data_IF_356879572405
#
_entry.id   IF_356879572405
#
_cell.length_a   1.000
_cell.length_b   1.000
_cell.length_c   1.000
_cell.angle_alpha   90.00
_cell.angle_beta   90.00
_cell.angle_gamma   90.00
#
_symmetry.space_group_name_H-M   'P 1'
#
loop_
_entity.id
_entity.type
_entity.pdbx_description
1 polymer ?
#
# COMPACT_ATOMS: atom_id res chain seq x y z
N UNK A 1 -19.67 -6.89 -35.27
CA UNK A 1 -19.97 -6.33 -34.17
C UNK A 1 -19.14 -7.86 -33.63
N UNK A 2 -18.01 -7.19 -32.98
CA UNK A 2 -16.99 -8.29 -31.81
C UNK A 2 -17.67 -8.29 -30.64
N UNK A 3 -18.33 -9.62 -30.28
CA UNK A 3 -19.26 -10.02 -29.10
C UNK A 3 -17.50 -9.63 -27.97
N UNK A 4 -18.16 -9.12 -26.87
CA UNK A 4 -16.92 -8.77 -25.76
C UNK A 4 -16.77 -9.98 -25.18
N UNK A 5 -15.39 -10.75 -25.18
CA UNK A 5 -15.81 -11.24 -24.06
C UNK A 5 -16.03 -11.48 -22.56
N UNK A 6 -17.21 -11.92 -22.20
CA UNK A 6 -17.41 -12.31 -20.82
C UNK A 6 -16.21 -12.77 -19.82
N UNK A 7 -15.81 -11.97 -18.99
CA UNK A 7 -15.00 -12.09 -17.87
C UNK A 7 -15.88 -13.16 -17.00
N UNK A 8 -15.19 -14.26 -17.38
CA UNK A 8 -15.72 -15.43 -16.78
C UNK A 8 -14.75 -15.42 -15.06
N UNK A 9 -15.55 -16.18 -13.89
CA UNK A 9 -14.74 -16.58 -13.15
C UNK A 9 -13.87 -15.80 -12.54
N UNK A 10 -14.30 -14.44 -11.86
CA UNK A 10 -13.98 -13.64 -10.99
C UNK A 10 -14.07 -14.46 -9.89
N UNK A 11 -12.81 -14.83 -9.17
CA UNK A 11 -12.52 -15.40 -7.75
C UNK A 11 -13.31 -14.49 -6.50
N UNK A 12 -13.83 -14.63 -5.66
CA UNK A 12 -14.18 -14.05 -4.57
C UNK A 12 -12.82 -13.51 -3.42
N UNK A 13 -12.01 -14.71 -3.39
CA UNK A 13 -10.58 -14.43 -2.93
C UNK A 13 -9.52 -13.21 -3.71
N UNK A 14 -10.36 -12.92 -4.95
CA UNK A 14 -9.68 -11.66 -6.00
C UNK A 14 -9.95 -10.29 -5.40
N UNK A 15 -11.55 -10.56 -5.14
CA UNK A 15 -12.53 -9.14 -4.55
C UNK A 15 -12.09 -8.87 -3.01
N UNK A 16 -11.91 -9.76 -2.26
CA UNK A 16 -12.46 -9.57 -0.57
C UNK A 16 -11.18 -8.13 -0.15
N UNK A 17 -9.96 -8.26 -1.02
CA UNK A 17 -8.75 -7.69 -0.89
C UNK A 17 -8.49 -6.69 -2.48
N UNK A 18 -9.34 -6.27 -2.52
CA UNK A 18 -9.11 -5.63 -4.35
C UNK A 18 -7.97 -4.73 -4.74
N UNK A 19 -7.72 -4.18 -3.61
CA UNK A 19 -5.93 -3.08 -3.37
C UNK A 19 -5.35 -4.25 -3.57
N UNK A 20 -4.73 -4.89 -2.77
CA UNK A 20 -4.04 -6.08 -2.92
C UNK A 20 -3.78 -6.88 -4.40
N UNK A 21 -5.16 -7.30 -4.95
CA UNK A 21 -5.02 -7.94 -6.37
C UNK A 21 -4.47 -7.01 -7.20
N UNK A 22 -5.25 -5.86 -7.37
CA UNK A 22 -4.71 -4.49 -8.73
C UNK A 22 -2.74 -4.70 -7.83
N UNK A 23 -2.75 -4.46 -6.79
CA UNK A 23 -1.16 -4.20 -6.16
C UNK A 23 -0.32 -5.35 -7.14
N UNK A 24 -0.69 -6.34 -6.61
CA UNK A 24 0.16 -7.83 -7.78
C UNK A 24 -0.19 -7.65 -8.89
N UNK A 25 -0.90 -6.93 -9.66
CA UNK A 25 -1.22 -7.59 -11.08
C UNK A 25 -0.21 -6.36 -11.71
N UNK A 26 -0.25 -4.74 -10.84
CA UNK A 26 0.42 -3.41 -11.64
C UNK A 26 1.96 -3.42 -11.09
N UNK A 27 1.99 -3.95 -10.14
CA UNK A 27 3.95 -4.23 -10.05
C UNK A 27 4.74 -4.58 -10.55
N UNK A 28 4.86 -6.10 -10.70
CA UNK A 28 5.66 -6.62 -12.12
C UNK A 28 5.80 -5.55 -13.06
N UNK A 29 4.72 -5.04 -13.99
CA UNK A 29 4.34 -4.32 -14.83
C UNK A 29 4.95 -3.08 -14.84
N UNK A 30 4.43 -2.55 -13.76
CA UNK A 30 5.60 -1.05 -13.18
C UNK A 30 6.85 -1.36 -13.62
N UNK A 31 7.19 -2.30 -13.17
CA UNK A 31 8.70 -2.60 -13.22
C UNK A 31 9.17 -2.97 -14.59
N UNK A 32 8.48 -3.60 -15.54
CA UNK A 32 9.08 -3.76 -16.56
C UNK A 32 8.62 -2.48 -16.93
N UNK A 33 7.88 -1.75 -17.25
CA UNK A 33 7.67 -0.76 -18.03
C UNK A 33 8.86 0.38 -17.66
N UNK A 34 9.34 0.71 -16.26
CA UNK A 34 10.01 1.43 -16.16
C UNK A 34 11.21 0.82 -17.04
N UNK A 35 11.75 -0.22 -16.87
CA UNK A 35 13.18 -0.82 -17.58
C UNK A 35 13.14 -0.78 -19.46
N UNK A 36 12.09 -0.55 -19.88
CA UNK A 36 11.88 -0.74 -21.06
C UNK A 36 11.13 0.90 -21.98
N UNK A 37 10.68 1.56 -20.86
CA UNK A 37 10.49 2.89 -21.66
C UNK A 37 11.46 3.84 -21.66
N UNK A 38 11.63 4.19 -23.07
CA UNK A 38 12.62 5.24 -23.78
C UNK A 38 11.94 7.08 -23.72
N UNK A 39 10.69 6.66 -23.62
CA UNK A 39 10.00 8.48 -24.01
C UNK A 39 9.27 8.49 -22.71
N UNK A 40 9.19 9.81 -22.40
CA UNK A 40 8.89 10.69 -21.22
C UNK A 40 7.71 11.72 -21.61
N UNK A 41 6.79 11.49 -20.64
CA UNK A 41 5.31 13.04 -20.85
C UNK A 41 6.30 14.58 -21.46
N UNK A 42 5.69 15.28 -22.10
CA UNK A 42 6.01 16.63 -22.17
C UNK A 42 6.01 17.24 -20.72
N UNK A 43 6.90 18.06 -20.57
CA UNK A 43 7.61 18.57 -19.26
C UNK A 43 8.64 17.98 -18.16
N UNK A 44 8.77 16.47 -18.50
CA UNK A 44 9.41 15.65 -17.59
C UNK A 44 11.30 15.55 -18.68
N UNK A 45 12.14 15.02 -17.57
CA UNK A 45 13.05 14.63 -18.49
C UNK A 45 13.37 12.90 -18.29
N UNK A 46 14.17 12.16 -19.11
CA UNK A 46 14.11 11.00 -19.09
C UNK A 46 14.08 10.45 -17.47
N UNK A 47 14.86 11.15 -16.17
CA UNK A 47 15.07 10.87 -15.63
C UNK A 47 14.17 11.33 -14.41
N UNK A 48 13.41 12.38 -14.54
CA UNK A 48 12.55 12.95 -13.73
C UNK A 48 11.33 11.49 -13.74
N UNK A 49 11.25 11.46 -15.43
CA UNK A 49 9.79 10.69 -15.29
C UNK A 49 9.95 8.96 -14.97
N UNK A 50 11.31 8.52 -14.90
CA UNK A 50 11.90 7.19 -14.28
C UNK A 50 11.68 7.06 -12.73
N UNK A 51 12.03 8.40 -12.07
CA UNK A 51 12.02 8.69 -10.91
C UNK A 51 10.77 8.76 -9.88
N UNK A 52 9.32 9.07 -10.92
CA UNK A 52 8.00 9.53 -10.67
C UNK A 52 7.53 7.94 -10.80
N UNK A 53 7.60 7.46 -11.80
CA UNK A 53 7.42 5.68 -11.75
C UNK A 53 8.17 4.74 -10.51
N UNK A 54 9.51 5.05 -10.24
CA UNK A 54 10.01 4.32 -8.86
C UNK A 54 8.95 5.05 -7.33
N UNK A 55 8.42 6.16 -7.46
CA UNK A 55 7.60 6.27 -6.39
C UNK A 55 6.01 5.96 -6.46
N UNK A 56 5.54 5.69 -7.57
CA UNK A 56 4.44 4.73 -8.07
C UNK A 56 4.76 3.35 -7.26
N UNK A 57 5.82 3.17 -8.49
CA UNK A 57 6.52 1.16 -7.95
C UNK A 57 6.29 1.09 -6.11
N UNK A 58 7.09 2.27 -5.47
CA UNK A 58 7.00 1.99 -3.82
C UNK A 58 5.76 2.31 -3.58
N UNK A 59 5.12 2.74 -3.73
CA UNK A 59 3.78 2.95 -3.21
C UNK A 59 2.70 1.03 -3.05
N UNK A 60 2.67 0.93 -4.73
CA UNK A 60 2.67 -0.53 -5.06
C UNK A 60 3.09 -1.52 -3.92
N UNK A 61 4.56 -1.06 -3.80
CA UNK A 61 5.40 -2.60 -3.09
C UNK A 61 5.23 -2.53 -1.29
N UNK A 62 4.92 -0.82 -0.85
CA UNK A 62 4.10 -0.62 0.19
C UNK A 62 2.81 -1.53 0.88
N UNK A 63 1.91 -1.46 -0.58
CA UNK A 63 0.95 -1.96 -0.28
C UNK A 63 0.86 -3.33 -0.22
N UNK A 64 1.52 -3.95 -0.89
CA UNK A 64 1.79 -5.43 -0.32
C UNK A 64 2.88 -5.93 0.79
N UNK A 65 3.66 -5.06 1.29
CA UNK A 65 4.32 -5.38 2.59
C UNK A 65 3.96 -5.62 3.51
N UNK A 66 3.63 -7.06 4.25
CA UNK A 66 3.15 -7.22 5.57
C UNK A 66 4.56 -7.41 6.34
N UNK A 67 5.30 -6.87 6.08
CA UNK A 67 6.86 -6.41 7.82
C UNK A 67 6.16 -5.37 8.31
N UNK A 68 5.95 -6.10 9.49
CA UNK A 68 5.65 -4.94 10.72
C UNK A 68 7.34 -5.01 11.59
N UNK A 69 8.16 -3.88 11.73
CA UNK A 69 8.54 -3.98 12.68
C UNK A 69 8.42 -4.09 13.58
N UNK A 70 9.14 -4.38 14.75
CA UNK A 70 9.22 -4.79 16.01
C UNK A 70 9.29 -3.49 17.36
N UNK A 71 8.35 -3.11 17.61
CA UNK A 71 7.96 -1.82 18.53
C UNK A 71 7.19 -2.47 19.99
N UNK A 72 7.89 -3.62 20.28
CA UNK A 72 7.95 -4.42 21.50
C UNK A 72 6.46 -4.91 21.63
N UNK A 73 5.95 -5.42 23.08
CA UNK A 73 5.10 -6.36 23.12
C UNK A 73 4.07 -5.36 23.99
N UNK A 74 2.63 -5.48 23.50
CA UNK A 74 1.96 -4.96 24.30
C UNK A 74 0.88 -5.83 25.39
N UNK A 75 0.83 -5.51 26.12
CA UNK A 75 -0.27 -6.47 27.19
C UNK A 75 -0.97 -6.17 27.71
N UNK A 76 -2.37 -6.42 27.96
CA UNK A 76 -3.34 -6.41 28.32
C UNK A 76 -3.86 -7.22 29.42
N UNK A 77 -4.83 -6.63 30.71
CA UNK A 77 -5.01 -7.48 31.31
C UNK A 77 -6.67 -6.90 31.78
N UNK A 78 -7.76 -7.74 32.25
CA UNK A 78 -8.96 -7.61 31.93
C UNK A 78 -9.02 -7.16 34.02
N UNK A 79 -9.91 -6.16 34.37
CA UNK A 79 -10.20 -5.47 35.27
C UNK A 79 -11.76 -5.38 35.51
N UNK A 80 -12.39 -5.62 36.25
CA UNK A 80 -14.26 -5.62 36.43
C UNK A 80 -14.45 -4.64 36.75
N UNK A 81 -14.96 -3.40 35.99
CA UNK A 81 -15.32 -2.62 36.54
C UNK A 81 -16.67 -2.39 37.70
N UNK A 82 -16.97 -0.85 38.01
CA UNK A 82 -17.98 -0.36 39.28
C UNK A 82 -19.40 -1.04 38.80
N UNK A 83 -19.78 -0.73 37.02
CA UNK A 83 -20.71 -1.43 36.91
C UNK A 83 -20.84 -3.01 36.19
N UNK A 84 -19.82 -3.64 36.48
CA UNK A 84 -20.47 -5.10 36.59
C UNK A 84 -19.90 -5.50 35.14
N UNK A 85 -19.27 -4.51 34.25
CA UNK A 85 -18.16 -4.90 33.65
C UNK A 85 -17.00 -5.36 33.12
N UNK A 86 -16.61 -5.72 32.63
CA UNK A 86 -15.48 -6.14 32.22
C UNK A 86 -13.99 -5.31 31.46
N UNK A 87 -13.52 -4.54 31.78
CA UNK A 87 -12.53 -3.75 31.10
C UNK A 87 -11.56 -4.32 30.57
N UNK A 88 -10.66 -4.02 29.11
CA UNK A 88 -9.40 -4.51 29.03
C UNK A 88 -8.57 -3.01 29.50
N UNK A 89 -7.63 -3.37 30.19
CA UNK A 89 -7.01 -2.42 30.40
C UNK A 89 -5.12 -2.44 30.23
N UNK A 90 -3.92 -2.15 29.27
CA UNK A 90 -3.05 -2.00 29.19
C UNK A 90 -2.45 -1.97 30.12
N UNK A 91 -1.55 -3.51 30.47
CA UNK A 91 -0.35 -3.87 31.55
C UNK A 91 0.28 -2.86 31.37
N UNK A 92 1.46 -2.25 32.73
CA UNK A 92 2.43 -1.35 32.74
C UNK A 92 3.69 -2.54 32.40
N UNK A 93 3.63 -3.06 32.09
CA UNK A 93 4.90 -4.11 31.85
C UNK A 93 4.66 -4.32 30.50
N UNK A 94 4.39 -3.41 29.37
CA UNK A 94 3.61 -3.01 28.25
C UNK A 94 4.94 -2.42 28.05
N UNK A 95 5.99 -3.23 26.68
CA UNK A 95 6.88 -2.50 25.96
C UNK A 95 7.03 -1.78 24.97
N UNK A 96 5.61 -1.57 24.30
CA UNK A 96 5.32 -1.52 22.98
C UNK A 96 5.55 -0.06 23.25
N UNK A 97 6.08 0.69 21.90
CA UNK A 97 6.19 1.72 21.71
C UNK A 97 4.99 2.62 20.71
N UNK A 98 4.30 2.65 21.32
CA UNK A 98 3.36 3.56 20.54
C UNK A 98 3.57 4.53 19.15
N UNK A 99 4.45 5.68 20.43
CA UNK A 99 4.99 6.63 19.05
C UNK A 99 5.51 6.24 18.03
N UNK A 100 6.70 5.17 18.11
CA UNK A 100 7.28 4.78 16.91
C UNK A 100 6.10 4.20 16.25
N UNK A 101 5.51 3.37 16.63
CA UNK A 101 4.52 2.37 15.74
C UNK A 101 3.59 3.45 14.90
N UNK A 102 2.89 4.55 15.44
CA UNK A 102 1.86 5.73 14.81
C UNK A 102 2.81 6.49 13.58
N UNK A 103 4.50 6.74 14.34
CA UNK A 103 5.38 7.33 12.90
C UNK A 103 5.50 6.54 11.36
N UNK A 104 5.81 5.21 12.55
CA UNK A 104 5.60 4.15 11.22
C UNK A 104 4.89 3.96 10.03
N UNK A 105 3.62 4.17 10.62
CA UNK A 105 2.66 3.90 10.01
C UNK A 105 1.90 5.31 9.09
N UNK A 106 1.93 6.09 10.02
CA UNK A 106 2.13 7.83 9.32
C UNK A 106 3.08 7.28 8.03
N UNK A 107 4.32 7.30 8.01
CA UNK A 107 5.45 7.35 6.90
C UNK A 107 4.92 6.64 6.15
N UNK A 108 4.39 5.55 6.34
CA UNK A 108 3.92 4.57 5.18
C UNK A 108 2.88 4.85 4.03
N UNK A 109 2.07 5.40 4.77
CA UNK A 109 0.67 5.93 4.26
C UNK A 109 0.98 7.24 3.90
N UNK A 110 2.01 8.00 3.97
CA UNK A 110 2.04 9.13 3.16
C UNK A 110 2.56 8.92 1.75
N UNK A 111 4.00 8.34 2.12
CA UNK A 111 4.65 7.14 0.45
C UNK A 111 3.42 6.39 -0.32
N UNK A 112 2.46 5.83 0.26
CA UNK A 112 1.50 5.27 -0.13
C UNK A 112 0.87 5.71 -1.18
N UNK A 113 0.32 7.51 -0.25
CA UNK A 113 -0.57 8.09 -0.80
C UNK A 113 0.04 9.34 -1.84
N UNK A 114 1.37 9.42 -1.46
CA UNK A 114 2.02 10.11 -2.83
C UNK A 114 2.11 9.44 -4.00
N UNK A 115 2.62 8.03 -3.91
CA UNK A 115 2.74 7.13 -5.30
C UNK A 115 1.42 6.97 -6.09
N UNK A 116 0.58 6.89 -4.89
CA UNK A 116 -0.72 6.68 -5.66
C UNK A 116 -1.57 7.97 -5.98
N UNK A 117 -1.22 8.88 -5.69
CA UNK A 117 -1.60 10.36 -6.62
C UNK A 117 -0.42 10.48 -7.80
N UNK A 118 0.49 10.29 -8.34
CA UNK A 118 1.43 9.88 -9.07
C UNK A 118 0.99 9.01 -10.34
N UNK A 119 0.56 7.72 -9.51
CA UNK A 119 -0.59 6.88 -10.33
C UNK A 119 -1.85 7.52 -11.29
N UNK A 120 -2.38 8.16 -10.29
CA UNK A 120 -3.74 8.56 -11.34
C UNK A 120 -3.37 9.74 -11.81
N UNK A 121 -2.45 10.67 -11.64
CA UNK A 121 -2.06 11.99 -12.15
C UNK A 121 -1.01 11.94 -14.07
N UNK A 122 -0.41 10.29 -13.86
CA UNK A 122 0.35 10.01 -14.91
C UNK A 122 -0.05 8.94 -16.05
N UNK A 123 -1.54 8.33 -14.96
CA UNK A 123 -2.04 7.27 -15.55
C UNK A 123 -1.73 6.77 -16.84
N UNK A 124 -2.18 8.02 -17.75
CA UNK A 124 -2.58 8.58 -19.43
C UNK A 124 -1.09 8.36 -19.83
N UNK A 125 -0.45 8.56 -19.36
CA UNK A 125 1.25 8.76 -19.89
C UNK A 125 2.08 7.00 -19.46
N UNK A 126 1.02 6.08 -19.57
CA UNK A 126 1.89 4.55 -19.16
C UNK A 126 2.08 3.85 -20.44
N UNK A 127 2.48 4.88 -21.26
CA UNK A 127 2.23 3.46 -22.58
C UNK A 127 3.65 4.23 -23.74
N UNK A 128 4.30 3.70 -24.32
CA UNK A 128 4.99 3.51 -25.09
C UNK A 128 4.74 3.31 -26.32
#
# INVERSE_FOLDING_TARGET
MKKQKKIRNIKYKDVINLDRTIARFILPRLKFFKKKTYTYPIGFTIEEWKSTIDKIILAFELILDDHEPDFGNLKYHTEKSDNGYWKMIEDPNSTFDKEAYEKWLNDKDIKIKEGLKLFADNFQNLWF
#
